data_IF_565857458860
#
_entry.id   IF_565857458860
#
_cell.length_a   1.000
_cell.length_b   1.000
_cell.length_c   1.000
_cell.angle_alpha   90.00
_cell.angle_beta   90.00
_cell.angle_gamma   90.00
#
_symmetry.space_group_name_H-M   'P 1'
#
loop_
_entity.id
_entity.type
_entity.pdbx_description
1 polymer ?
#
# COMPACT_ATOMS: atom_id res chain seq x y z
N UNK A 1 6.46 -10.52 -30.94
CA UNK A 1 5.12 -9.80 -30.82
C UNK A 1 4.78 -9.55 -29.26
N UNK A 2 4.86 -8.99 -28.59
CA UNK A 2 4.36 -9.17 -27.41
C UNK A 2 3.03 -8.23 -26.96
N UNK A 3 1.96 -8.67 -27.10
CA UNK A 3 0.39 -8.23 -26.45
C UNK A 3 0.84 -7.66 -25.23
N UNK A 4 0.52 -6.20 -25.41
CA UNK A 4 0.38 -5.43 -23.95
C UNK A 4 -0.93 -6.00 -23.54
N UNK A 5 -1.08 -6.58 -22.35
CA UNK A 5 -2.25 -7.33 -21.99
C UNK A 5 -3.03 -5.60 -20.89
N UNK A 6 -4.12 -5.17 -21.70
CA UNK A 6 -4.91 -4.12 -21.32
C UNK A 6 -5.44 -4.30 -19.70
N UNK A 7 -5.01 -5.34 -19.43
CA UNK A 7 -5.76 -5.19 -17.55
C UNK A 7 -4.71 -5.22 -16.40
N UNK A 8 -3.30 -4.95 -16.42
CA UNK A 8 -2.79 -4.69 -15.45
C UNK A 8 -2.24 -2.98 -15.42
N UNK A 9 -3.19 -2.11 -14.27
CA UNK A 9 -2.45 -1.35 -14.29
C UNK A 9 -1.75 -0.79 -13.64
N UNK A 10 -0.91 -0.18 -14.38
CA UNK A 10 0.56 0.58 -13.79
C UNK A 10 0.99 1.63 -13.30
N UNK A 11 0.53 1.63 -11.95
CA UNK A 11 0.70 2.73 -10.89
C UNK A 11 2.08 3.18 -11.18
N UNK A 12 2.69 4.53 -11.70
CA UNK A 12 4.55 4.40 -11.72
C UNK A 12 4.91 5.02 -10.36
N UNK A 13 6.26 4.24 -10.64
CA UNK A 13 7.43 4.62 -9.52
C UNK A 13 8.27 5.93 -9.37
N UNK A 14 8.09 6.76 -8.05
CA UNK A 14 8.40 8.03 -8.00
C UNK A 14 9.67 7.67 -7.29
N UNK A 15 10.73 8.94 -8.03
CA UNK A 15 11.85 8.72 -7.06
C UNK A 15 12.72 10.08 -6.88
N UNK A 16 12.22 10.99 -5.43
CA UNK A 16 12.53 12.06 -5.43
C UNK A 16 13.83 12.12 -4.72
N UNK A 17 14.46 12.51 -5.66
CA UNK A 17 16.14 13.03 -5.99
C UNK A 17 16.96 13.38 -4.67
N UNK A 18 17.66 12.98 -4.10
CA UNK A 18 18.40 13.86 -3.32
C UNK A 18 19.04 15.14 -3.85
N UNK A 19 19.24 16.07 -3.38
CA UNK A 19 19.54 17.34 -3.69
C UNK A 19 21.15 16.62 -4.15
N UNK A 20 21.22 17.33 -5.69
CA UNK A 20 22.54 16.81 -6.13
C UNK A 20 22.58 18.28 -6.88
N UNK A 21 24.32 18.59 -6.94
CA UNK A 21 24.77 19.69 -7.55
C UNK A 21 24.79 19.50 -9.39
N UNK A 22 24.32 20.63 -9.77
CA UNK A 22 23.67 20.64 -11.34
C UNK A 22 24.99 19.86 -12.24
N UNK A 23 24.45 19.11 -12.95
CA UNK A 23 24.85 18.57 -14.62
C UNK A 23 23.48 18.30 -15.12
N UNK A 24 23.59 18.56 -16.23
CA UNK A 24 22.78 18.64 -17.51
C UNK A 24 21.64 17.17 -17.28
N UNK A 25 20.49 17.44 -18.17
CA UNK A 25 18.82 16.56 -17.89
C UNK A 25 18.77 15.31 -19.01
N UNK A 26 18.82 13.89 -18.37
CA UNK A 26 18.28 13.09 -18.86
C UNK A 26 16.51 13.11 -19.07
N UNK A 27 15.97 12.73 -19.97
CA UNK A 27 14.57 12.63 -20.51
C UNK A 27 14.11 11.97 -19.57
N UNK A 28 13.35 11.79 -18.23
CA UNK A 28 12.22 10.95 -17.71
C UNK A 28 10.87 11.90 -17.56
N UNK A 29 10.22 11.17 -18.50
CA UNK A 29 8.91 12.46 -18.89
C UNK A 29 8.10 12.24 -17.41
N UNK A 30 7.60 13.32 -16.52
CA UNK A 30 7.04 13.43 -15.65
C UNK A 30 5.28 13.12 -16.15
N UNK A 31 4.54 12.43 -15.15
CA UNK A 31 3.14 12.49 -15.76
C UNK A 31 2.90 12.18 -14.31
N UNK A 32 2.04 13.37 -13.74
CA UNK A 32 1.02 14.34 -13.05
C UNK A 32 -0.18 12.78 -12.38
N UNK A 33 -0.26 12.87 -11.49
CA UNK A 33 -0.82 11.67 -10.51
C UNK A 33 -2.43 12.39 -10.92
N UNK A 34 -2.53 10.95 -11.41
CA UNK A 34 -3.68 10.23 -11.98
C UNK A 34 -4.70 9.61 -11.32
N UNK A 35 -5.78 9.94 -10.60
CA UNK A 35 -6.62 9.47 -9.83
C UNK A 35 -7.85 8.25 -10.94
N UNK A 36 -7.74 7.09 -10.72
CA UNK A 36 -8.82 5.98 -11.92
C UNK A 36 -8.52 5.36 -10.95
N UNK A 37 -10.28 4.72 -10.30
CA UNK A 37 -10.57 3.76 -10.17
C UNK A 37 -9.64 2.90 -8.73
N UNK A 38 -9.89 3.01 -7.84
CA UNK A 38 -9.28 2.09 -6.48
C UNK A 38 -8.50 2.40 -5.88
N UNK A 39 -7.67 3.75 -6.58
CA UNK A 39 -6.27 4.38 -5.94
C UNK A 39 -5.77 5.80 -6.00
N UNK A 40 -5.20 5.98 -4.64
CA UNK A 40 -5.03 7.37 -4.75
C UNK A 40 -3.48 7.85 -3.84
N UNK A 41 -2.91 8.68 -4.80
CA UNK A 41 -1.45 8.68 -4.19
C UNK A 41 -0.94 10.41 -4.42
N UNK A 42 -0.84 10.51 -2.69
CA UNK A 42 -0.57 12.04 -2.92
C UNK A 42 1.20 12.39 -2.84
N UNK A 43 1.56 13.58 -4.08
CA UNK A 43 3.09 13.85 -3.89
C UNK A 43 2.92 14.89 -3.11
N UNK A 44 3.68 15.42 -2.23
CA UNK A 44 5.29 14.64 -2.49
C UNK A 44 5.66 13.72 -1.57
N UNK A 45 6.54 12.94 -1.89
CA UNK A 45 7.11 11.75 -0.71
C UNK A 45 8.45 11.95 0.14
N UNK A 46 8.31 11.35 1.42
CA UNK A 46 9.34 11.49 2.06
C UNK A 46 10.93 11.42 1.54
N UNK A 47 11.83 12.34 1.64
CA UNK A 47 12.92 11.71 0.93
C UNK A 47 13.64 10.89 1.02
N UNK A 48 14.17 9.77 -0.07
CA UNK A 48 14.63 8.21 0.07
C UNK A 48 13.59 7.33 0.41
N UNK A 49 12.24 7.27 0.08
CA UNK A 49 11.39 6.38 -0.23
C UNK A 49 11.12 6.49 -1.93
N UNK A 50 11.26 5.10 -2.14
CA UNK A 50 10.53 4.62 -3.45
C UNK A 50 9.36 3.91 -3.19
N UNK A 51 8.02 4.21 -4.01
CA UNK A 51 7.05 3.55 -3.90
C UNK A 51 6.73 2.97 -5.39
N UNK A 52 6.30 1.89 -5.47
CA UNK A 52 5.57 1.36 -6.85
C UNK A 52 4.07 0.90 -5.98
N UNK A 53 3.13 0.90 -6.63
CA UNK A 53 2.11 -0.39 -7.15
C UNK A 53 1.75 -0.74 -8.29
N UNK A 54 0.68 -2.24 -8.35
CA UNK A 54 -0.01 -2.75 -9.45
C UNK A 54 -0.96 -3.50 -9.10
N UNK A 55 -2.46 -2.86 -9.64
CA UNK A 55 -3.38 -3.89 -9.52
C UNK A 55 -3.75 -4.83 -10.22
N UNK A 56 -4.17 -5.53 -10.34
CA UNK A 56 -5.43 -6.27 -11.42
C UNK A 56 -6.76 -6.37 -11.13
N UNK A 57 -7.41 -6.04 -11.81
CA UNK A 57 -9.16 -6.88 -11.52
C UNK A 57 -9.39 -8.39 -11.58
N UNK A 58 -9.99 -8.73 -10.96
CA UNK A 58 -10.55 -10.12 -10.91
C UNK A 58 -11.82 -10.29 -12.01
N UNK A 59 -12.47 -10.98 -11.95
CA UNK A 59 -13.32 -11.72 -12.86
C UNK A 59 -14.28 -10.52 -13.48
N UNK A 60 -14.90 -9.83 -12.43
CA UNK A 60 -16.06 -8.58 -12.98
C UNK A 60 -15.14 -7.40 -13.21
N UNK A 61 -13.96 -7.15 -13.40
CA UNK A 61 -13.28 -5.92 -14.35
C UNK A 61 -13.42 -4.79 -13.46
N UNK A 62 -14.03 -4.71 -12.16
CA UNK A 62 -14.48 -3.73 -10.75
C UNK A 62 -13.98 -3.54 -9.50
N UNK A 63 -12.66 -3.62 -9.47
CA UNK A 63 -11.71 -3.69 -8.30
C UNK A 63 -12.72 -3.23 -6.69
N UNK A 64 -12.36 -4.13 -6.03
CA UNK A 64 -13.05 -4.08 -4.62
C UNK A 64 -11.77 -3.77 -3.58
N UNK A 65 -10.43 -4.06 -4.25
CA UNK A 65 -8.67 -3.57 -3.79
C UNK A 65 -8.89 -2.12 -3.35
N UNK A 66 -8.39 -2.05 -2.06
CA UNK A 66 -7.10 -0.11 -3.00
C UNK A 66 -6.31 -0.36 -2.27
N UNK A 67 -5.30 1.17 -2.65
CA UNK A 67 -4.49 1.34 -1.63
C UNK A 67 -4.40 2.96 -1.82
N UNK A 68 -3.41 3.44 -0.91
CA UNK A 68 -3.45 4.99 -0.65
C UNK A 68 -2.04 5.22 0.06
N UNK A 69 -1.50 6.47 -0.56
CA UNK A 69 0.09 7.12 0.26
C UNK A 69 -0.50 8.47 0.81
N UNK A 70 -0.53 8.76 1.22
CA UNK A 70 -1.28 9.97 2.22
C UNK A 70 -0.12 10.60 2.94
N UNK A 71 -0.12 11.96 3.16
CA UNK A 71 0.90 12.54 4.15
C UNK A 71 -0.25 12.63 5.58
N UNK A 72 0.62 12.70 6.67
CA UNK A 72 -0.11 12.18 8.05
C UNK A 72 0.24 13.40 8.76
N UNK A 73 -0.42 13.61 9.60
CA UNK A 73 -0.58 14.76 10.49
C UNK A 73 0.07 16.00 10.61
N UNK A 74 0.04 16.83 8.92
CA UNK A 74 -0.32 17.87 8.86
C UNK A 74 -1.25 18.87 9.18
N UNK A 75 -1.27 19.35 10.08
CA UNK A 75 -2.25 20.21 10.78
C UNK A 75 -2.39 20.98 12.28
N UNK A 76 -1.08 21.94 11.99
CA UNK A 76 -1.01 23.24 12.72
C UNK A 76 -0.05 23.93 12.87
N UNK A 77 0.52 23.99 11.72
CA UNK A 77 1.73 24.80 11.41
C UNK A 77 2.01 25.67 10.05
N UNK A 78 1.13 27.11 10.10
CA UNK A 78 1.51 27.48 9.08
C UNK A 78 1.97 27.67 7.24
N UNK A 79 1.01 27.90 6.52
CA UNK A 79 1.31 28.66 5.45
C UNK A 79 2.58 29.37 5.66
N UNK A 80 3.95 29.46 6.00
CA UNK A 80 4.70 30.06 5.78
C UNK A 80 5.86 29.67 4.66
N UNK A 81 5.92 30.26 3.84
CA UNK A 81 6.62 30.05 2.77
C UNK A 81 8.09 29.89 3.34
N UNK A 82 8.59 28.87 3.55
CA UNK A 82 10.10 28.33 3.54
C UNK A 82 10.52 28.45 2.71
N UNK A 83 10.95 30.34 2.08
CA UNK A 83 11.90 30.82 1.55
C UNK A 83 13.36 30.53 2.69
N UNK A 84 14.21 29.46 2.21
CA UNK A 84 15.36 29.34 2.61
C UNK A 84 15.19 28.22 4.07
N UNK A 85 15.68 27.16 3.75
CA UNK A 85 16.17 26.09 4.98
C UNK A 85 15.08 24.79 5.45
N UNK A 86 15.47 24.14 4.92
CA UNK A 86 14.97 22.34 5.44
C UNK A 86 13.87 22.51 6.20
N UNK A 87 12.56 21.82 5.95
CA UNK A 87 11.83 21.50 6.63
C UNK A 87 12.38 20.43 7.92
N UNK A 88 12.09 20.73 8.78
CA UNK A 88 12.37 19.45 10.18
C UNK A 88 11.76 18.23 9.76
N UNK A 89 12.71 17.45 9.83
CA UNK A 89 12.19 15.62 9.37
C UNK A 89 11.16 15.14 10.55
N UNK A 90 10.55 16.07 11.37
CA UNK A 90 9.65 15.42 12.28
C UNK A 90 8.34 15.71 11.60
N UNK A 91 7.85 16.99 10.41
CA UNK A 91 7.28 17.17 9.81
C UNK A 91 6.93 16.37 8.84
N UNK A 92 8.03 15.09 8.13
CA UNK A 92 7.38 14.11 7.06
C UNK A 92 6.88 12.84 7.31
N UNK A 93 5.64 12.97 7.55
CA UNK A 93 4.80 11.80 8.28
C UNK A 93 4.32 11.13 6.92
N UNK A 94 3.86 10.49 6.22
CA UNK A 94 3.17 9.84 5.57
C UNK A 94 2.50 8.47 5.99
N UNK A 95 1.12 8.39 5.42
CA UNK A 95 0.07 6.71 6.12
C UNK A 95 0.27 6.12 4.41
N UNK A 96 0.41 4.92 4.39
CA UNK A 96 0.69 4.02 3.66
C UNK A 96 -0.56 3.11 3.95
N UNK A 97 -1.60 2.73 3.23
CA UNK A 97 -2.54 2.05 3.17
C UNK A 97 -3.01 1.20 2.52
N UNK A 98 -3.36 -0.12 2.41
CA UNK A 98 -3.75 -1.05 1.73
C UNK A 98 -5.15 -2.06 1.89
N UNK A 99 -6.32 -2.13 1.90
CA UNK A 99 -6.97 -2.81 1.81
C UNK A 99 -8.26 -3.75 0.73
N UNK A 100 -9.00 -4.38 1.28
CA UNK A 100 -9.31 -5.46 0.80
C UNK A 100 -11.28 -5.17 0.79
N UNK A 101 -12.31 -5.23 -0.03
CA UNK A 101 -13.63 -5.22 0.69
C UNK A 101 -14.08 -6.51 0.25
N UNK A 102 -14.66 -7.51 1.05
CA UNK A 102 -15.69 -8.56 0.77
C UNK A 102 -16.53 -7.96 -0.37
N UNK A 103 -16.71 -8.71 -1.51
CA UNK A 103 -17.63 -8.48 -2.47
C UNK A 103 -17.18 -8.28 -3.58
N UNK A 104 -18.39 -7.69 -4.66
CA UNK A 104 -17.69 -7.91 -5.82
C UNK A 104 -18.06 -6.73 -6.44
N UNK A 105 -17.72 -5.97 -7.88
CA UNK A 105 -18.75 -5.40 -8.62
C UNK A 105 -18.45 -3.66 -8.10
N UNK A 106 -19.60 -3.25 -8.55
CA UNK A 106 -19.58 -1.67 -8.19
C UNK A 106 -20.16 -1.13 -6.94
N UNK A 107 -20.63 -2.03 -5.57
CA UNK A 107 -20.58 -1.68 -4.42
C UNK A 107 -19.08 -2.11 -3.85
N UNK A 108 -18.51 -2.64 -3.94
CA UNK A 108 -17.19 -3.31 -3.31
C UNK A 108 -16.72 -1.89 -3.87
N UNK A 109 -16.57 -1.69 -5.13
CA UNK A 109 -15.53 -0.89 -5.35
C UNK A 109 -16.07 0.88 -5.12
N UNK A 110 -17.69 1.05 -4.48
CA UNK A 110 -17.89 2.66 -3.57
C UNK A 110 -17.17 1.96 -2.55
N UNK A 111 -17.44 1.32 -1.89
CA UNK A 111 -16.99 0.88 -0.47
C UNK A 111 -15.37 1.25 -0.28
N UNK A 112 -14.43 0.76 -1.51
CA UNK A 112 -13.37 0.81 -1.20
C UNK A 112 -13.21 2.37 -1.36
N UNK A 113 -13.33 3.18 -2.18
CA UNK A 113 -13.55 4.40 -2.49
C UNK A 113 -13.96 5.49 -1.03
N UNK A 114 -14.71 5.02 -0.53
CA UNK A 114 -15.24 5.26 0.14
C UNK A 114 -13.96 5.53 1.49
N UNK A 115 -13.53 4.19 1.89
CA UNK A 115 -12.66 3.92 2.61
C UNK A 115 -11.37 4.81 2.55
N UNK A 116 -10.88 4.56 1.05
CA UNK A 116 -9.64 5.50 1.03
C UNK A 116 -9.91 7.28 1.12
N UNK A 117 -11.37 7.41 0.90
CA UNK A 117 -11.11 8.79 1.21
C UNK A 117 -11.46 9.15 2.70
N UNK A 118 -11.77 8.75 3.51
CA UNK A 118 -11.78 8.54 4.83
C UNK A 118 -10.44 8.20 5.34
N UNK A 119 -9.38 7.38 5.04
CA UNK A 119 -8.76 7.01 5.67
C UNK A 119 -7.73 8.60 5.10
N UNK A 120 -7.61 9.14 3.93
CA UNK A 120 -7.25 10.14 3.11
C UNK A 120 -7.47 11.63 4.23
N UNK A 121 -8.41 11.68 4.56
CA UNK A 121 -8.93 12.91 5.90
C UNK A 121 -8.35 12.54 6.91
N UNK A 122 -8.77 11.61 7.58
CA UNK A 122 -8.25 10.98 9.04
C UNK A 122 -7.10 11.17 8.91
N UNK A 123 -6.53 10.54 7.99
CA UNK A 123 -4.51 11.22 8.32
C UNK A 123 -4.09 12.25 8.17
N UNK A 124 -4.91 13.01 7.74
CA UNK A 124 -4.45 15.00 7.86
C UNK A 124 -4.37 15.07 9.09
N UNK A 125 -4.82 14.73 10.27
CA UNK A 125 -5.06 15.12 11.57
C UNK A 125 -4.20 13.76 12.70
N UNK A 126 -4.43 12.36 11.73
CA UNK A 126 -4.39 11.44 12.93
C UNK A 126 -2.81 11.17 12.37
N UNK A 127 -1.52 10.43 13.33
CA UNK A 127 -0.64 10.24 12.75
C UNK A 127 -0.39 8.64 13.29
N UNK A 128 -1.21 8.27 14.13
CA UNK A 128 -1.80 7.00 14.96
C UNK A 128 -2.36 5.82 13.84
N UNK A 129 -1.77 5.01 13.41
CA UNK A 129 -2.45 3.96 12.60
C UNK A 129 -3.60 3.43 13.29
N UNK A 130 -3.47 2.66 14.47
CA UNK A 130 -4.89 2.19 14.88
C UNK A 130 -5.69 3.25 15.28
N UNK A 131 -5.86 4.64 15.57
CA UNK A 131 -6.58 5.28 15.08
C UNK A 131 -7.45 5.63 13.71
N UNK A 132 -6.58 5.84 12.81
CA UNK A 132 -6.97 5.96 11.20
C UNK A 132 -7.78 4.47 10.87
N UNK A 133 -7.22 3.74 11.55
CA UNK A 133 -8.34 2.40 11.02
C UNK A 133 -9.32 2.33 11.93
N UNK A 134 -9.50 3.03 13.34
CA UNK A 134 -10.70 2.49 13.94
C UNK A 134 -11.96 3.97 13.67
N UNK A 135 -11.39 4.90 13.20
CA UNK A 135 -12.08 5.72 12.16
C UNK A 135 -12.99 5.49 11.03
N UNK A 136 -11.94 4.80 10.28
CA UNK A 136 -12.52 4.12 9.00
C UNK A 136 -13.62 2.80 9.50
N UNK A 137 -13.32 2.41 10.21
CA UNK A 137 -14.29 1.42 11.57
C UNK A 137 -15.82 1.39 11.50
N UNK A 138 -15.63 2.96 12.06
CA UNK A 138 -16.66 3.36 12.74
C UNK A 138 -17.30 3.55 11.20
N UNK A 139 -16.83 4.52 10.43
CA UNK A 139 -17.40 4.84 9.06
C UNK A 139 -17.87 4.02 8.58
N UNK A 140 -17.56 2.68 8.21
CA UNK A 140 -18.25 1.72 7.91
C UNK A 140 -19.52 1.13 8.20
N UNK A 141 -19.54 1.47 9.50
CA UNK A 141 -20.69 0.29 10.68
C UNK A 141 -21.69 1.62 10.13
N UNK A 142 -21.31 3.31 10.20
CA UNK A 142 -22.30 4.06 10.10
C UNK A 142 -22.93 4.11 8.62
N UNK A 143 -21.77 3.60 7.73
CA UNK A 143 -22.30 4.05 6.52
C UNK A 143 -23.54 2.90 5.72
N UNK A 144 -23.15 1.92 6.42
CA UNK A 144 -24.26 0.56 6.32
C UNK A 144 -24.29 -0.72 7.20
N UNK A 145 -25.64 -0.37 8.41
CA UNK A 145 -25.54 -1.00 9.89
C UNK A 145 -25.69 -2.73 9.43
N UNK A 146 -26.69 -2.50 8.31
CA UNK A 146 -26.79 -4.04 8.21
C UNK A 146 -26.48 -4.66 6.25
N UNK A 147 -24.73 -4.25 6.74
CA UNK A 147 -24.50 -4.09 5.31
C UNK A 147 -23.89 -5.56 5.37
N UNK A 148 -23.78 -6.78 4.43
CA UNK A 148 -22.97 -7.98 4.16
C UNK A 148 -20.96 -7.62 4.05
N UNK A 149 -20.98 -6.37 3.13
CA UNK A 149 -19.65 -5.96 3.29
C UNK A 149 -18.95 -5.88 4.43
N UNK A 150 -17.85 -6.13 4.33
CA UNK A 150 -16.51 -5.83 5.29
C UNK A 150 -15.48 -5.72 4.76
N UNK A 151 -14.45 -5.12 5.53
CA UNK A 151 -13.15 -4.74 5.03
C UNK A 151 -11.85 -5.06 5.50
N UNK A 152 -10.76 -5.93 5.44
CA UNK A 152 -9.65 -5.90 5.95
C UNK A 152 -8.80 -4.67 5.22
N UNK A 153 -7.68 -4.38 6.47
CA UNK A 153 -6.98 -3.42 5.83
C UNK A 153 -5.64 -3.41 6.52
N UNK A 154 -4.77 -2.97 6.14
CA UNK A 154 -3.35 -2.92 7.05
C UNK A 154 -3.31 -1.07 6.74
N UNK A 155 -2.92 -0.20 7.72
CA UNK A 155 -2.30 1.00 8.14
C UNK A 155 -0.95 0.89 8.48
N UNK A 156 0.12 1.58 7.87
CA UNK A 156 1.67 1.96 8.16
C UNK A 156 1.50 3.19 8.20
N UNK A 157 2.10 4.04 9.48
CA UNK A 157 2.76 5.17 9.35
C UNK A 157 3.90 5.60 9.09
N UNK A 158 4.57 6.17 8.74
CA UNK A 158 6.12 6.50 8.56
C UNK A 158 6.57 8.45 9.05
N UNK A 159 7.64 7.72 9.89
CA UNK A 159 8.21 9.43 10.29
C UNK A 159 9.52 8.99 9.85
N UNK A 160 10.37 9.84 9.94
CA UNK A 160 12.06 9.81 9.08
C UNK A 160 12.95 9.72 10.39
N UNK A 161 13.67 9.23 10.33
CA UNK A 161 14.52 8.92 11.50
C UNK A 161 15.89 8.92 11.14
N UNK A 162 17.21 8.66 12.05
CA UNK A 162 18.35 8.46 11.82
C UNK A 162 18.71 7.20 10.99
N UNK A 163 18.85 7.73 10.24
CA UNK A 163 19.73 6.75 8.87
C UNK A 163 18.10 5.59 8.59
N UNK A 164 17.29 5.92 8.13
CA UNK A 164 15.86 5.69 7.54
C UNK A 164 14.55 6.17 8.11
N UNK A 165 13.58 4.87 8.32
CA UNK A 165 12.34 5.44 8.87
C UNK A 165 11.49 4.61 9.94
N UNK A 166 11.23 4.74 11.59
CA UNK A 166 10.13 4.63 11.65
C UNK A 166 9.17 3.88 10.96
N UNK A 167 8.63 3.11 11.67
CA UNK A 167 6.87 2.79 10.90
C UNK A 167 6.45 1.96 12.64
N UNK A 168 5.29 2.27 11.97
CA UNK A 168 3.83 1.99 13.16
C UNK A 168 3.25 1.19 11.69
N UNK A 169 2.63 0.22 12.14
CA UNK A 169 2.01 -0.93 11.43
C UNK A 169 0.38 -0.91 12.54
N UNK A 170 -0.77 -1.07 11.76
CA UNK A 170 -1.98 -1.95 12.64
C UNK A 170 -2.81 -2.29 10.96
N UNK A 171 -2.60 -3.72 11.60
CA UNK A 171 -3.85 -4.41 10.27
C UNK A 171 -5.24 -4.67 11.25
N UNK A 172 -6.14 -4.66 10.15
CA UNK A 172 -7.41 -5.22 10.57
C UNK A 172 -8.03 -6.34 9.52
N UNK A 173 -7.45 -7.71 10.16
CA UNK A 173 -8.08 -9.00 9.29
C UNK A 173 -6.69 -9.06 8.09
N UNK A 174 -6.17 -8.41 7.99
CA UNK A 174 -5.19 -8.27 5.99
C UNK A 174 -4.03 -9.37 6.40
N UNK A 175 -3.36 -9.49 4.89
CA UNK A 175 -2.33 -10.82 5.37
C UNK A 175 -0.84 -9.93 6.00
N UNK A 176 -0.16 -10.46 6.03
CA UNK A 176 1.39 -10.34 7.08
C UNK A 176 1.55 -9.13 5.86
N UNK A 177 2.51 -7.93 6.30
CA UNK A 177 3.73 -7.41 5.68
C UNK A 177 4.59 -7.98 5.23
N UNK A 178 5.42 -7.97 4.28
CA UNK A 178 6.58 -8.54 4.52
C UNK A 178 7.68 -7.38 4.41
N UNK A 179 8.60 -7.60 5.08
CA UNK A 179 9.97 -6.73 5.19
C UNK A 179 10.82 -7.77 4.47
N UNK A 180 11.54 -6.89 3.43
CA UNK A 180 12.75 -7.72 2.86
C UNK A 180 14.09 -6.81 3.60
N UNK A 181 14.93 -7.20 4.09
CA UNK A 181 16.63 -6.74 4.65
C UNK A 181 17.50 -6.36 3.32
N UNK A 182 18.20 -5.46 3.60
CA UNK A 182 19.03 -5.52 2.33
C UNK A 182 20.22 -7.04 2.29
N UNK A 183 20.41 -7.66 3.86
CA UNK A 183 21.05 -8.81 3.42
C UNK A 183 19.70 -9.87 2.57
N UNK A 184 18.57 -10.07 2.31
CA UNK A 184 18.04 -10.78 1.40
C UNK A 184 16.80 -11.49 2.56
N UNK A 185 16.62 -11.69 3.92
CA UNK A 185 15.94 -11.92 4.78
C UNK A 185 14.85 -11.58 4.74
N UNK A 186 13.73 -12.30 4.61
CA UNK A 186 12.66 -11.79 4.99
C UNK A 186 12.14 -11.93 6.13
N UNK A 187 10.81 -11.01 6.76
CA UNK A 187 10.39 -11.51 7.76
C UNK A 187 9.29 -10.90 7.54
N UNK A 188 7.99 -11.48 8.10
CA UNK A 188 6.26 -11.25 7.95
C UNK A 188 6.22 -10.16 9.25
N UNK A 189 5.33 -9.18 9.33
CA UNK A 189 5.10 -8.31 10.53
C UNK A 189 3.23 -8.16 10.16
N UNK A 190 2.88 -9.18 11.16
CA UNK A 190 1.14 -8.99 11.23
C UNK A 190 0.84 -8.52 12.80
N UNK A 191 -0.33 -8.10 13.31
CA UNK A 191 -1.22 -7.52 14.24
C UNK A 191 -2.23 -8.02 14.52
N UNK A 192 -2.95 -8.53 15.25
CA UNK A 192 -4.25 -9.16 15.52
C UNK A 192 -4.93 -8.07 15.26
N UNK A 193 -6.69 -8.12 14.60
CA UNK A 193 -7.21 -7.10 14.23
C UNK A 193 -8.66 -8.20 13.69
N UNK A 194 -9.59 -7.52 13.82
CA UNK A 194 -11.22 -8.28 12.97
C UNK A 194 -11.20 -7.23 11.78
N UNK A 195 -11.77 -7.80 10.85
CA UNK A 195 -11.90 -7.11 9.65
C UNK A 195 -13.19 -6.18 9.70
N UNK A 196 -12.85 -4.71 9.76
CA UNK A 196 -13.70 -3.35 9.92
C UNK A 196 -15.12 -3.62 9.30
N UNK A 197 -15.83 -2.90 9.60
CA UNK A 197 -17.83 -3.23 9.61
C UNK A 197 -17.96 -4.30 10.18
N UNK A 198 -17.28 -5.01 11.20
CA UNK A 198 -18.09 -6.43 11.44
C UNK A 198 -18.47 -6.03 12.80
N UNK A 199 -17.53 -5.37 13.76
CA UNK A 199 -18.14 -5.37 14.78
C UNK A 199 -17.58 -3.91 15.57
N UNK A 200 -18.32 -2.82 16.36
CA UNK A 200 -17.81 -1.69 16.76
C UNK A 200 -16.20 -1.89 17.73
N UNK A 201 -15.64 -2.96 18.39
CA UNK A 201 -14.26 -3.14 19.17
C UNK A 201 -13.63 -4.30 17.95
N UNK A 202 -12.88 -4.26 17.35
CA UNK A 202 -12.30 -4.43 16.47
C UNK A 202 -11.15 -5.36 16.96
N UNK A 203 -10.74 -5.17 17.91
CA UNK A 203 -9.77 -5.27 18.86
C UNK A 203 -8.12 -4.98 18.34
N UNK A 204 -8.51 -3.58 17.46
CA UNK A 204 -6.95 -3.56 16.94
C UNK A 204 -5.66 -3.31 17.25
N UNK A 205 -4.43 -3.80 17.17
CA UNK A 205 -3.17 -3.51 17.51
C UNK A 205 -1.90 -2.52 16.73
N UNK A 206 -1.29 -2.39 17.73
CA UNK A 206 0.03 -1.67 17.02
C UNK A 206 1.21 -2.67 16.91
N UNK A 207 2.13 -2.48 15.60
CA UNK A 207 2.91 -2.85 15.33
C UNK A 207 4.45 -1.97 14.79
N UNK A 208 5.80 -1.75 15.86
CA UNK A 208 6.65 -0.89 15.85
C UNK A 208 7.59 -1.35 15.52
N UNK A 209 8.29 -0.94 14.29
CA UNK A 209 9.18 -1.43 13.46
C UNK A 209 10.33 -0.31 12.89
N UNK A 210 11.54 -0.61 12.38
CA UNK A 210 12.45 0.56 11.59
C UNK A 210 12.76 -0.21 10.55
N UNK A 211 12.80 0.60 9.56
CA UNK A 211 13.47 0.32 8.02
C UNK A 211 14.27 1.14 7.76
N UNK A 212 15.47 0.50 7.46
CA UNK A 212 16.75 1.11 7.07
C UNK A 212 17.06 0.93 5.58
N UNK A 213 17.69 1.65 4.66
CA UNK A 213 18.07 2.30 3.14
C UNK A 213 18.87 0.89 3.21
N UNK A 214 17.90 0.45 1.94
CA UNK A 214 18.04 -1.36 1.06
C UNK A 214 16.78 -2.27 1.25
N UNK A 215 16.34 -1.81 2.42
CA UNK A 215 14.67 -2.54 3.34
C UNK A 215 13.69 -2.33 1.85
N UNK A 216 13.03 -3.09 1.65
CA UNK A 216 11.59 -3.08 1.29
C UNK A 216 10.45 -4.07 2.04
N UNK A 217 9.62 -3.50 1.83
CA UNK A 217 8.63 -3.63 2.32
C UNK A 217 7.68 -4.40 0.75
N UNK A 218 6.77 -4.89 1.13
CA UNK A 218 5.40 -5.40 0.65
C UNK A 218 4.40 -5.71 0.95
N UNK A 219 2.88 -5.00 0.38
CA UNK A 219 2.06 -5.06 1.08
C UNK A 219 1.10 -5.61 0.07
N UNK A 220 -0.09 -6.78 0.05
CA UNK A 220 -0.60 -7.02 -0.85
C UNK A 220 -2.26 -7.66 -0.62
N UNK A 221 -2.84 -7.79 -1.24
CA UNK A 221 -4.36 -8.33 -0.77
C UNK A 221 -4.06 -10.30 -1.55
N UNK A 222 -5.34 -10.34 -0.77
CA UNK A 222 -4.64 -12.20 -0.89
C UNK A 222 -5.23 -12.40 -2.26
N UNK A 223 -5.79 -12.11 -2.76
CA UNK A 223 -6.36 -12.81 -4.44
C UNK A 223 -4.36 -12.62 -5.17
N UNK A 224 -3.02 -11.96 -4.27
CA UNK A 224 -1.82 -12.68 -4.57
C UNK A 224 -1.66 -14.22 -4.31
N UNK A 225 -1.56 -14.93 -2.81
CA UNK A 225 -1.74 -16.02 -2.24
C UNK A 225 -2.93 -17.16 -2.86
N UNK A 226 -4.16 -16.51 -3.06
CA UNK A 226 -5.48 -17.57 -3.29
C UNK A 226 -5.36 -17.50 -4.82
N UNK A 227 -4.28 -16.86 -5.70
CA UNK A 227 -4.01 -17.19 -7.11
C UNK A 227 -4.08 -19.06 -6.94
N UNK A 228 -4.76 -19.54 -8.31
CA UNK A 228 -4.90 -21.40 -8.13
C UNK A 228 -4.60 -21.70 -9.03
N UNK A 229 -3.94 -22.99 -8.56
CA UNK A 229 -3.73 -23.54 -9.92
C UNK A 229 -4.65 -25.17 -9.56
N UNK A 230 -5.69 -25.62 -10.30
CA UNK A 230 -6.61 -26.71 -9.82
C UNK A 230 -7.57 -26.66 -7.90
N UNK A 231 -6.66 -27.04 -7.06
CA UNK A 231 -7.33 -26.89 -5.70
C UNK A 231 -6.10 -25.91 -4.92
N UNK A 232 -4.91 -26.03 -5.90
CA UNK A 232 -3.89 -25.60 -4.77
C UNK A 232 -3.50 -24.13 -4.81
N UNK A 233 -3.62 -22.86 -3.77
CA UNK A 233 -3.35 -21.61 -3.56
C UNK A 233 -2.07 -21.56 -4.30
N UNK A 234 -1.44 -20.68 -4.56
CA UNK A 234 0.11 -20.12 -4.60
C UNK A 234 0.67 -20.12 -3.13
N UNK A 235 -0.11 -19.27 -2.42
CA UNK A 235 0.59 -19.36 -0.87
C UNK A 235 1.68 -18.44 -0.53
N UNK A 236 1.53 -18.01 0.72
CA UNK A 236 2.07 -17.16 1.44
C UNK A 236 3.75 -17.79 1.47
N UNK A 237 4.42 -18.96 1.32
CA UNK A 237 5.55 -19.55 1.36
C UNK A 237 6.28 -19.39 0.13
N UNK A 238 5.36 -19.62 -1.05
CA UNK A 238 5.50 -19.21 -2.33
C UNK A 238 6.36 -17.20 -2.59
N UNK A 239 5.05 -16.92 -2.33
CA UNK A 239 5.15 -15.35 -2.04
C UNK A 239 6.51 -14.69 -1.37
N UNK A 240 6.88 -15.46 -0.52
CA UNK A 240 7.74 -15.00 0.75
C UNK A 240 9.19 -15.60 -0.23
N UNK A 241 9.24 -17.11 -0.87
CA UNK A 241 10.31 -17.22 -1.54
C UNK A 241 10.94 -16.16 -2.53
N UNK A 242 9.64 -16.17 -3.24
CA UNK A 242 9.88 -15.28 -4.24
C UNK A 242 10.18 -13.54 -3.93
N UNK A 243 9.43 -12.79 -3.24
CA UNK A 243 9.99 -11.98 -2.29
C UNK A 243 11.14 -11.62 -1.94
N UNK A 244 11.95 -12.69 -1.37
CA UNK A 244 13.45 -12.67 -1.15
C UNK A 244 13.99 -12.89 -2.04
N UNK A 245 13.34 -13.50 -3.38
CA UNK A 245 14.90 -13.01 -4.42
C UNK A 245 14.78 -11.89 -5.35
N UNK A 246 13.64 -11.23 -5.64
CA UNK A 246 13.49 -9.95 -6.44
C UNK A 246 12.98 -8.95 -5.57
N UNK A 247 12.74 -8.53 -4.12
CA UNK A 247 12.59 -7.78 -3.27
C UNK A 247 13.95 -6.71 -3.39
N UNK A 248 15.14 -6.97 -4.17
CA UNK A 248 16.41 -5.93 -3.89
C UNK A 248 16.10 -5.29 -5.40
N UNK A 249 15.39 -5.39 -6.14
CA UNK A 249 15.16 -4.63 -7.53
C UNK A 249 14.35 -3.18 -7.01
N UNK A 250 14.36 -2.75 -8.19
CA UNK A 250 13.21 -1.28 -8.12
C UNK A 250 11.62 -1.86 -7.64
N UNK A 251 11.49 -0.99 -6.76
CA UNK A 251 9.76 -1.15 -6.60
C UNK A 251 8.42 -1.90 -7.31
N UNK A 252 9.09 -0.92 -8.67
CA UNK A 252 8.09 -1.29 -9.44
C UNK A 252 8.22 -3.13 -10.34
N UNK A 253 9.21 -3.32 -10.41
CA UNK A 253 10.13 -4.84 -10.86
C UNK A 253 9.11 -5.59 -9.93
N UNK A 254 9.64 -5.10 -7.96
CA UNK A 254 8.96 -6.03 -7.60
C UNK A 254 7.60 -6.11 -7.54
N UNK A 255 6.72 -5.27 -7.51
CA UNK A 255 5.25 -5.23 -7.56
C UNK A 255 5.01 -6.16 -9.19
N UNK A 256 5.46 -5.88 -9.92
CA UNK A 256 5.69 -6.15 -11.45
C UNK A 256 5.41 -7.83 -11.26
N UNK A 257 6.63 -8.44 -10.75
CA UNK A 257 6.95 -9.79 -10.67
C UNK A 257 6.67 -10.26 -9.66
N UNK A 258 5.47 -9.88 -8.48
CA UNK A 258 5.04 -10.43 -7.88
C UNK A 258 3.41 -10.72 -7.88
N UNK A 259 2.85 -9.94 -9.25
CA UNK A 259 1.60 -9.88 -9.81
C UNK A 259 1.58 -11.21 -10.70
N UNK A 260 3.01 -11.13 -11.68
CA UNK A 260 3.00 -11.82 -12.86
C UNK A 260 3.30 -13.41 -12.36
N UNK A 261 3.92 -13.12 -11.19
CA UNK A 261 4.36 -14.88 -10.38
C UNK A 261 2.76 -15.57 -9.69
N UNK A 262 2.29 -14.67 -9.66
CA UNK A 262 0.67 -15.00 -8.95
C UNK A 262 0.05 -15.73 -10.67
N UNK A 263 0.10 -14.45 -12.17
CA UNK A 263 -0.74 -14.34 -12.65
C UNK A 263 -0.21 -16.29 -13.64
N UNK A 264 1.20 -16.49 -13.20
CA UNK A 264 1.63 -17.40 -13.76
C UNK A 264 1.56 -18.99 -13.68
N UNK A 265 1.02 -18.75 -12.11
CA UNK A 265 1.05 -19.73 -11.21
C UNK A 265 -0.62 -20.40 -11.52
N UNK A 266 -1.50 -19.62 -11.90
CA UNK A 266 -2.75 -19.81 -12.28
C UNK A 266 -2.78 -20.60 -13.70
N UNK A 267 -3.96 -21.34 -13.63
CA UNK A 267 -4.41 -22.63 -15.05
C UNK A 267 -5.45 -21.82 -16.02
N UNK A 268 -6.13 -20.84 -14.88
CA UNK A 268 -6.99 -19.99 -15.42
C UNK A 268 -7.13 -18.63 -15.36
N UNK A 269 -8.82 -17.93 -15.23
CA UNK A 269 -8.73 -16.78 -14.81
C UNK A 269 -8.27 -16.27 -13.72
N UNK A 270 -7.76 -15.36 -12.90
CA UNK A 270 -7.98 -14.47 -11.87
C UNK A 270 -8.93 -14.54 -11.37
N UNK A 271 -9.51 -14.97 -10.39
CA UNK A 271 -10.99 -15.30 -9.87
C UNK A 271 -11.27 -13.65 -9.07
N UNK A 272 -9.80 -13.33 -8.63
CA UNK A 272 -10.02 -12.38 -7.33
C UNK A 272 -8.78 -11.08 -7.43
N UNK A 273 -8.94 -9.83 -7.02
CA UNK A 273 -8.76 -8.71 -7.69
C UNK A 273 -6.95 -8.72 -6.93
N UNK A 274 -6.31 -8.65 -7.71
CA UNK A 274 -4.71 -8.24 -6.99
C UNK A 274 -4.12 -7.16 -7.08
N UNK A 275 -3.95 -6.64 -5.68
CA UNK A 275 -3.00 -5.61 -5.51
C UNK A 275 -1.73 -5.81 -4.59
N UNK A 276 -0.67 -5.61 -5.29
CA UNK A 276 0.79 -5.82 -4.44
C UNK A 276 1.01 -3.70 -4.62
N UNK A 277 1.75 -3.78 -3.23
CA UNK A 277 2.59 -2.11 -3.14
C UNK A 277 3.88 -2.62 -2.61
N UNK A 278 4.97 -1.78 -3.50
CA UNK A 278 6.48 -2.38 -3.10
C UNK A 278 7.03 -1.03 -2.56
N UNK A 279 7.76 -0.71 -1.03
CA UNK A 279 8.30 0.17 -0.55
C UNK A 279 9.59 0.31 -0.21
N UNK A 280 10.75 0.91 -0.82
CA UNK A 280 12.10 0.53 -0.66
C UNK A 280 12.58 2.22 0.22
N UNK A 281 13.08 1.70 1.10
CA UNK A 281 14.45 3.34 1.50
C UNK A 281 15.26 3.07 0.89
N UNK A 282 16.17 4.12 0.31
CA UNK A 282 17.32 4.30 0.17
C UNK A 282 18.70 5.48 0.48
#
# INVERSE_FOLDING_TARGET
MFAVDSTIKTYLAFRVPRPRVPHAPDPVAGLTGGSTGGSLVESPWPPGVEVAARCRAGRDGVPGDFFGLFRSGAGRGRSGRHLFGRARLDEERCALVIGDVCGNGLQAARVAQAALRTVREVSRRETAPRRIVDYLNTAMLDAAPDSECFLTAVCITLRPAVRGYRAVLCSAGHPPVLVRRRDGTVREITTNGIALGVTADPQLNEYRFRLRPGDTLLLYTDGVTEARRRDEQYGEPRLRGHFARVGGLEPGLVARSVVQAALDYCDSVVTDDITVVALRVS
#
